data_IF_189985885894
#
_entry.id   IF_189985885894
#
_cell.length_a   1.000
_cell.length_b   1.000
_cell.length_c   1.000
_cell.angle_alpha   90.00
_cell.angle_beta   90.00
_cell.angle_gamma   90.00
#
_symmetry.space_group_name_H-M   'P 1'
#
loop_
_entity.id
_entity.type
_entity.pdbx_description
1 polymer ?
#
# COMPACT_ATOMS: atom_id res chain seq x y z
N UNK A 1 22.39 6.22 5.68
CA UNK A 1 22.89 5.21 4.42
C UNK A 1 22.15 5.55 3.25
N UNK A 2 23.77 5.91 2.44
CA UNK A 2 23.15 6.23 1.11
C UNK A 2 22.46 5.74 0.12
N UNK A 3 21.38 6.28 -0.12
CA UNK A 3 20.40 5.90 -0.94
C UNK A 3 21.26 5.43 -2.12
N UNK A 4 21.21 3.87 -2.23
CA UNK A 4 21.58 3.34 -3.76
C UNK A 4 20.95 4.47 -4.82
N UNK A 5 22.27 4.71 -6.00
CA UNK A 5 21.21 5.01 -6.90
C UNK A 5 20.96 4.52 -7.78
N UNK A 6 19.67 3.87 -8.17
CA UNK A 6 19.09 2.71 -8.66
C UNK A 6 19.65 2.73 -9.92
N UNK A 7 20.24 1.85 -10.37
CA UNK A 7 21.40 2.34 -12.02
C UNK A 7 20.34 1.55 -13.21
N UNK A 8 19.26 0.89 -13.02
CA UNK A 8 18.44 0.38 -14.04
C UNK A 8 17.81 -1.22 -13.87
N UNK A 9 17.22 -1.68 -14.89
CA UNK A 9 16.59 -2.76 -14.21
C UNK A 9 17.72 -4.22 -14.85
N UNK A 10 17.90 -5.20 -14.93
CA UNK A 10 18.56 -6.27 -15.27
C UNK A 10 18.91 -5.77 -16.99
N UNK A 11 20.20 -5.99 -17.17
CA UNK A 11 20.11 -5.84 -18.87
C UNK A 11 19.58 -6.65 -19.65
N UNK A 12 19.16 -6.29 -20.51
CA UNK A 12 18.53 -6.98 -21.68
C UNK A 12 18.51 -6.28 -22.94
N UNK A 13 18.68 -7.00 -24.23
CA UNK A 13 18.79 -6.37 -25.58
C UNK A 13 17.23 -6.16 -25.99
N UNK A 14 17.25 -5.40 -26.89
CA UNK A 14 15.86 -4.99 -27.72
C UNK A 14 14.97 -6.41 -27.99
N UNK A 15 15.63 -7.19 -28.96
CA UNK A 15 15.46 -8.81 -29.24
C UNK A 15 14.56 -9.63 -27.86
N UNK A 16 15.00 -9.34 -26.34
CA UNK A 16 14.96 -10.22 -25.55
C UNK A 16 14.02 -9.31 -25.21
N UNK A 17 13.70 -8.09 -25.24
CA UNK A 17 12.51 -6.47 -24.16
C UNK A 17 10.98 -7.62 -25.17
N UNK A 18 11.56 -6.95 -26.52
CA UNK A 18 10.72 -7.85 -27.39
C UNK A 18 9.74 -8.81 -27.36
N UNK A 19 10.95 -9.92 -26.94
CA UNK A 19 10.38 -11.36 -26.86
C UNK A 19 9.38 -11.36 -26.10
N UNK A 20 9.67 -10.37 -24.69
CA UNK A 20 9.40 -10.71 -23.19
C UNK A 20 8.22 -9.92 -22.79
N UNK A 21 7.93 -8.77 -23.76
CA UNK A 21 6.33 -8.15 -23.80
C UNK A 21 5.67 -8.71 -25.08
N UNK A 22 6.07 -9.76 -25.82
CA UNK A 22 5.25 -10.35 -26.57
C UNK A 22 4.62 -9.80 -28.03
N UNK A 23 6.23 -8.69 -28.34
CA UNK A 23 5.54 -7.71 -29.00
C UNK A 23 6.60 -7.92 -30.15
N UNK A 24 6.84 -7.16 -31.39
CA UNK A 24 7.74 -6.97 -32.34
C UNK A 24 8.58 -6.01 -32.49
N UNK A 25 9.96 -5.75 -32.85
CA UNK A 25 10.58 -4.63 -32.90
C UNK A 25 10.51 -4.83 -34.04
N UNK A 26 9.55 -3.46 -34.06
CA UNK A 26 9.23 -3.02 -35.74
C UNK A 26 10.79 -2.10 -36.49
N UNK A 27 11.20 -1.66 -35.29
CA UNK A 27 12.69 -0.11 -35.61
C UNK A 27 13.72 -0.50 -34.63
N UNK A 28 14.80 0.10 -35.30
CA UNK A 28 16.13 -0.13 -34.43
C UNK A 28 16.63 -1.33 -34.35
N UNK A 29 18.16 -1.62 -34.15
CA UNK A 29 18.98 -2.85 -33.84
C UNK A 29 18.30 -3.96 -32.62
N UNK A 30 18.25 -4.94 -33.00
CA UNK A 30 17.48 -5.97 -31.76
C UNK A 30 19.00 -6.07 -30.67
N UNK A 31 20.22 -5.84 -31.18
CA UNK A 31 21.05 -6.41 -30.21
C UNK A 31 21.34 -5.18 -29.12
N UNK A 32 20.66 -3.84 -29.44
CA UNK A 32 20.93 -2.36 -28.50
C UNK A 32 20.84 -2.79 -27.24
N UNK A 33 21.07 -2.60 -25.76
CA UNK A 33 20.76 -3.03 -24.56
C UNK A 33 20.24 -1.80 -23.83
N UNK A 34 18.87 -2.51 -23.59
CA UNK A 34 18.30 -1.75 -22.09
C UNK A 34 18.94 -1.68 -20.97
N UNK A 35 19.89 -0.50 -20.59
CA UNK A 35 20.75 -0.62 -19.72
C UNK A 35 20.58 0.61 -18.43
N UNK A 36 19.58 1.32 -18.56
CA UNK A 36 18.47 2.03 -17.51
C UNK A 36 17.61 1.98 -17.06
N UNK A 37 16.00 2.82 -16.28
CA UNK A 37 15.42 2.35 -15.78
C UNK A 37 14.04 1.95 -16.95
N UNK A 38 13.29 1.15 -16.48
CA UNK A 38 12.13 1.13 -16.90
C UNK A 38 10.98 2.37 -16.80
N UNK A 39 10.38 3.37 -17.27
CA UNK A 39 9.80 4.40 -17.20
C UNK A 39 8.37 4.40 -18.34
N UNK A 40 7.30 5.01 -17.53
CA UNK A 40 6.05 5.73 -17.80
C UNK A 40 5.74 6.67 -17.58
N UNK A 41 6.68 7.25 -17.54
CA UNK A 41 6.97 9.38 -17.36
C UNK A 41 7.84 9.76 -17.55
N UNK A 42 7.86 10.02 -19.01
CA UNK A 42 9.10 10.33 -19.84
C UNK A 42 9.79 11.44 -18.93
N UNK A 43 9.30 11.82 -18.04
CA UNK A 43 10.21 12.70 -17.53
C UNK A 43 11.29 12.36 -15.82
N UNK A 44 11.12 10.89 -16.04
CA UNK A 44 11.92 9.96 -14.93
C UNK A 44 13.12 9.16 -16.08
N UNK A 45 12.97 10.02 -17.28
CA UNK A 45 13.98 9.02 -18.27
C UNK A 45 15.32 9.33 -18.04
N UNK A 46 16.03 8.52 -17.99
CA UNK A 46 18.11 8.33 -18.34
C UNK A 46 18.30 7.72 -19.19
N UNK A 47 19.48 8.19 -19.24
CA UNK A 47 20.62 7.71 -20.50
C UNK A 47 20.42 5.83 -20.72
N UNK A 48 19.99 5.08 -21.18
CA UNK A 48 19.97 3.66 -21.59
C UNK A 48 18.42 2.96 -21.36
N UNK A 49 17.39 3.93 -20.70
CA UNK A 49 16.14 3.48 -20.32
C UNK A 49 15.57 3.38 -21.70
N UNK A 50 13.51 2.52 -21.41
CA UNK A 50 13.51 2.22 -21.94
C UNK A 50 11.46 2.78 -21.61
N UNK A 51 11.03 3.44 -22.47
CA UNK A 51 9.84 4.03 -22.03
C UNK A 51 8.72 3.71 -23.03
N UNK A 52 7.51 3.69 -21.56
CA UNK A 52 6.32 2.90 -22.37
C UNK A 52 5.37 3.43 -22.84
N UNK A 53 5.08 4.12 -23.76
CA UNK A 53 3.87 5.30 -24.06
C UNK A 53 2.84 4.50 -24.02
N UNK A 54 2.02 4.62 -22.64
CA UNK A 54 0.47 4.66 -22.68
C UNK A 54 -0.38 5.22 -22.58
N UNK A 55 -1.69 4.89 -23.46
CA UNK A 55 -2.09 5.75 -23.45
C UNK A 55 -3.04 5.84 -21.81
N UNK A 56 -2.87 7.24 -21.60
CA UNK A 56 -3.76 7.74 -20.30
C UNK A 56 -5.12 8.08 -20.53
N UNK A 57 -6.13 8.37 -19.45
CA UNK A 57 -7.17 9.08 -19.21
C UNK A 57 -7.08 10.29 -20.07
N UNK A 58 -6.23 10.98 -19.27
CA UNK A 58 -6.27 12.48 -20.17
C UNK A 58 -5.28 12.73 -20.99
N UNK A 59 -4.04 12.15 -21.33
CA UNK A 59 -3.12 12.40 -22.41
C UNK A 59 -2.21 11.13 -22.81
N UNK A 60 -1.96 11.08 -23.77
CA UNK A 60 -1.45 9.70 -24.95
C UNK A 60 0.03 10.03 -24.63
N UNK A 61 0.53 8.82 -24.14
CA UNK A 61 1.80 9.11 -24.08
C UNK A 61 2.73 9.13 -25.12
N UNK A 62 2.73 8.16 -26.41
CA UNK A 62 3.13 8.55 -27.23
C UNK A 62 3.55 9.70 -27.96
N UNK A 63 2.76 10.69 -27.26
CA UNK A 63 3.23 12.29 -27.32
C UNK A 63 4.46 12.56 -26.80
N UNK A 64 5.10 12.12 -25.99
CA UNK A 64 5.71 12.03 -24.93
C UNK A 64 7.48 11.13 -25.60
N UNK A 65 7.31 10.53 -26.54
CA UNK A 65 8.36 10.30 -26.99
C UNK A 65 9.46 10.60 -27.04
N UNK A 66 9.51 11.63 -28.12
CA UNK A 66 10.42 13.04 -27.86
C UNK A 66 11.23 13.28 -26.92
N UNK A 67 10.27 13.69 -25.81
CA UNK A 67 10.78 13.90 -24.84
C UNK A 67 12.04 13.04 -24.16
N UNK A 68 11.17 11.29 -24.19
CA UNK A 68 12.05 10.87 -23.83
C UNK A 68 13.55 10.22 -24.38
N UNK A 69 13.61 10.37 -26.14
CA UNK A 69 14.80 10.45 -26.35
C UNK A 69 16.02 11.16 -26.22
N UNK A 70 15.37 12.83 -25.87
CA UNK A 70 16.06 13.58 -25.67
C UNK A 70 16.65 13.51 -24.36
N UNK A 71 15.93 12.68 -23.46
CA UNK A 71 16.47 12.21 -22.19
C UNK A 71 17.28 10.80 -21.79
N UNK A 72 17.70 10.52 -23.43
CA UNK A 72 18.47 9.21 -23.53
C UNK A 72 17.46 7.83 -23.85
N UNK A 73 16.04 7.81 -23.58
CA UNK A 73 15.59 6.74 -24.64
C UNK A 73 16.11 5.56 -25.31
N UNK A 74 16.27 4.47 -25.01
CA UNK A 74 17.16 3.62 -26.30
C UNK A 74 15.81 2.86 -27.06
N UNK A 75 14.87 2.90 -26.32
CA UNK A 75 13.75 2.42 -27.22
C UNK A 75 12.25 2.79 -26.45
N UNK A 76 11.33 2.70 -27.45
CA UNK A 76 9.93 3.05 -27.03
C UNK A 76 8.89 1.46 -26.74
N UNK A 77 8.13 1.39 -26.47
CA UNK A 77 6.89 0.05 -26.44
C UNK A 77 5.46 0.99 -26.58
N UNK A 78 5.49 0.46 -27.56
CA UNK A 78 4.13 1.47 -28.63
C UNK A 78 3.19 0.64 -28.71
N UNK A 79 1.85 0.64 -28.50
CA UNK A 79 1.14 0.29 -29.39
C UNK A 79 0.46 0.31 -31.09
N UNK A 80 1.04 1.78 -31.10
CA UNK A 80 0.94 2.13 -33.08
C UNK A 80 2.07 2.87 -33.00
N UNK A 81 2.86 2.73 -34.40
CA UNK A 81 4.01 3.22 -34.55
C UNK A 81 3.80 4.58 -35.16
N UNK A 82 4.85 5.10 -34.51
CA UNK A 82 4.82 6.86 -34.62
C UNK A 82 6.34 7.01 -35.71
N UNK A 83 6.20 8.36 -36.01
CA UNK A 83 7.51 8.14 -36.85
C UNK A 83 8.67 9.34 -35.89
N UNK A 84 9.13 8.64 -34.84
CA UNK A 84 10.32 8.80 -34.34
C UNK A 84 11.38 8.28 -35.06
N UNK A 85 12.67 9.12 -34.35
CA UNK A 85 13.67 8.12 -34.85
C UNK A 85 14.13 6.92 -33.87
N UNK A 86 13.34 6.68 -32.51
CA UNK A 86 13.74 5.66 -31.47
C UNK A 86 13.70 4.29 -32.23
N UNK A 87 14.04 3.06 -31.27
CA UNK A 87 13.84 1.75 -32.03
C UNK A 87 12.65 1.62 -31.14
N UNK A 88 11.80 1.14 -31.80
CA UNK A 88 10.26 0.98 -31.50
C UNK A 88 9.45 -0.49 -31.29
N UNK A 89 9.15 -0.78 -30.54
CA UNK A 89 8.63 -2.52 -30.14
C UNK A 89 7.09 -2.17 -29.91
N UNK A 90 6.33 -2.67 -31.09
CA UNK A 90 4.85 -2.69 -31.35
C UNK A 90 4.47 -3.80 -30.10
N UNK A 91 3.46 -3.53 -29.50
CA UNK A 91 2.35 -4.39 -28.36
C UNK A 91 1.01 -4.08 -28.74
N UNK A 92 0.21 -5.21 -28.36
CA UNK A 92 -1.03 -4.69 -28.86
C UNK A 92 -1.75 -3.82 -27.17
N UNK A 93 -0.96 -4.18 -26.11
CA UNK A 93 -1.54 -3.24 -25.40
C UNK A 93 -0.08 -2.93 -24.41
N UNK A 94 0.12 -2.04 -24.18
CA UNK A 94 2.10 -1.17 -23.31
C UNK A 94 0.96 -1.67 -22.05
N UNK A 95 0.60 -1.42 -21.09
CA UNK A 95 0.16 -1.28 -19.95
C UNK A 95 -0.07 -3.18 -19.75
N UNK A 96 -0.64 -4.28 -20.56
CA UNK A 96 -0.01 -5.68 -20.44
C UNK A 96 1.57 -5.81 -20.52
N UNK A 97 1.71 -5.09 -21.46
CA UNK A 97 3.63 -5.55 -21.92
C UNK A 97 4.10 -4.97 -20.84
N UNK A 98 4.11 -4.19 -20.25
CA UNK A 98 4.70 -3.66 -18.87
C UNK A 98 4.72 -4.68 -17.67
N UNK A 99 3.49 -5.61 -17.86
CA UNK A 99 3.53 -6.40 -16.59
C UNK A 99 4.31 -7.90 -17.08
N UNK A 100 4.22 -7.84 -18.35
CA UNK A 100 5.04 -9.07 -19.20
C UNK A 100 6.53 -9.14 -18.96
N UNK A 101 6.88 -7.99 -19.13
CA UNK A 101 8.63 -7.35 -19.00
C UNK A 101 9.12 -7.67 -17.64
N UNK A 102 7.94 -7.19 -16.23
CA UNK A 102 8.08 -6.91 -14.86
C UNK A 102 8.17 -8.90 -14.83
N UNK A 103 7.24 -9.94 -14.84
CA UNK A 103 7.24 -11.19 -14.82
C UNK A 103 8.90 -11.30 -15.26
N UNK A 104 8.87 -11.21 -16.93
CA UNK A 104 10.25 -12.09 -17.41
C UNK A 104 11.38 -12.17 -16.77
N UNK A 105 11.60 -10.02 -16.06
CA UNK A 105 12.58 -10.06 -15.40
C UNK A 105 12.39 -10.59 -14.12
N UNK A 106 11.68 -10.83 -13.47
CA UNK A 106 11.58 -11.14 -11.73
C UNK A 106 12.11 -12.94 -12.15
N UNK A 107 11.51 -13.33 -13.15
CA UNK A 107 11.86 -15.19 -13.47
C UNK A 107 13.11 -15.08 -14.01
N UNK A 108 13.94 -14.15 -14.29
CA UNK A 108 15.23 -14.24 -14.75
C UNK A 108 16.13 -13.77 -13.87
N UNK A 109 15.69 -13.26 -12.73
CA UNK A 109 16.44 -12.80 -11.33
C UNK A 109 16.21 -13.75 -10.41
N UNK A 110 15.09 -14.89 -10.33
CA UNK A 110 14.96 -16.05 -9.48
C UNK A 110 15.86 -16.95 -10.27
N UNK A 111 15.85 -17.24 -11.32
CA UNK A 111 16.95 -18.23 -11.85
C UNK A 111 18.70 -18.12 -11.17
N UNK A 112 18.75 -16.95 -10.92
CA UNK A 112 20.20 -16.50 -10.57
C UNK A 112 20.59 -16.02 -9.23
N UNK A 113 19.92 -15.46 -8.99
CA UNK A 113 20.03 -15.36 -7.31
C UNK A 113 17.99 -15.82 -6.58
N UNK A 114 18.89 -15.04 -4.94
CA UNK A 114 17.86 -16.29 -4.12
C UNK A 114 16.93 -14.71 -3.19
N UNK A 115 16.21 -14.25 -4.36
CA UNK A 115 15.44 -12.99 -4.21
C UNK A 115 13.35 -13.90 -3.54
N UNK A 116 13.54 -12.69 -2.11
CA UNK A 116 12.10 -13.55 -1.78
C UNK A 116 11.25 -12.44 -1.87
N UNK A 117 9.93 -12.79 -2.41
CA UNK A 117 8.71 -11.74 -2.70
C UNK A 117 8.03 -11.97 -1.68
N UNK A 118 7.49 -10.81 -1.38
CA UNK A 118 6.39 -10.66 -0.29
C UNK A 118 4.89 -10.02 -0.79
N UNK A 119 4.07 -10.56 -1.21
CA UNK A 119 2.85 -9.89 -1.70
C UNK A 119 1.75 -9.41 -0.21
N UNK A 120 1.73 -7.99 -0.82
CA UNK A 120 0.53 -7.40 0.51
C UNK A 120 -0.89 -7.02 0.11
N UNK A 121 -1.87 -7.51 0.38
CA UNK A 121 -3.37 -6.64 -0.17
C UNK A 121 -3.81 -6.42 1.55
N UNK A 122 -5.27 -6.16 1.45
CA UNK A 122 -6.08 -5.39 2.62
C UNK A 122 -6.61 -4.42 2.37
N UNK A 123 -7.76 -3.83 2.67
CA UNK A 123 -8.48 -2.74 2.60
C UNK A 123 -7.29 -1.26 2.89
N UNK A 124 -7.12 -1.77 4.35
CA UNK A 124 -5.70 -0.62 5.07
C UNK A 124 -4.97 -1.30 5.06
N UNK A 125 -3.78 -0.39 5.20
CA UNK A 125 -2.33 -1.02 6.08
C UNK A 125 -1.53 -1.85 5.06
N UNK A 126 -1.76 -1.64 3.84
CA UNK A 126 -0.93 -2.17 2.96
C UNK A 126 0.32 -1.50 3.11
N UNK A 127 0.55 0.27 2.54
CA UNK A 127 1.66 1.08 2.82
C UNK A 127 2.47 0.62 3.73
N UNK A 128 1.66 0.89 4.82
CA UNK A 128 2.36 1.23 5.86
C UNK A 128 2.70 -0.47 6.54
N UNK A 129 2.63 -1.49 6.14
CA UNK A 129 2.92 -2.81 5.91
C UNK A 129 4.24 -3.20 5.14
N UNK A 130 4.47 -2.35 4.10
CA UNK A 130 5.25 -2.59 3.24
C UNK A 130 6.33 -1.62 3.78
N UNK A 131 5.92 -0.31 3.98
CA UNK A 131 7.15 0.42 4.90
C UNK A 131 7.96 -0.21 6.12
N UNK A 132 6.84 -0.95 7.12
CA UNK A 132 7.69 -1.53 8.30
C UNK A 132 8.66 -2.65 7.74
N UNK A 133 7.79 -3.07 6.74
CA UNK A 133 8.97 -4.18 6.36
C UNK A 133 10.12 -4.05 5.47
N UNK A 134 10.23 -2.68 4.67
CA UNK A 134 11.40 -2.15 4.46
C UNK A 134 12.28 -2.11 5.24
N UNK A 135 11.95 -1.15 6.21
CA UNK A 135 12.47 -1.15 7.56
C UNK A 135 13.27 -2.07 7.73
N UNK A 136 12.62 -3.00 8.16
CA UNK A 136 13.05 -3.96 8.71
C UNK A 136 14.40 -5.08 7.93
N UNK A 137 13.39 -5.43 6.95
CA UNK A 137 14.50 -6.18 5.76
C UNK A 137 15.82 -5.54 5.19
N UNK A 138 15.75 -3.98 5.11
CA UNK A 138 16.61 -3.41 4.62
C UNK A 138 18.04 -3.72 5.13
N UNK A 139 18.22 -3.32 6.84
CA UNK A 139 18.86 -4.27 7.74
C UNK A 139 19.87 -5.50 7.82
N UNK A 140 19.15 -6.47 6.47
CA UNK A 140 19.65 -8.07 6.27
C UNK A 140 20.06 -7.70 5.27
N UNK A 141 19.26 -7.07 3.70
CA UNK A 141 19.75 -7.00 2.52
C UNK A 141 19.34 -6.08 1.95
N UNK A 142 19.18 -6.10 0.64
CA UNK A 142 19.09 -5.27 -0.42
C UNK A 142 17.57 -5.16 -0.72
N UNK A 143 16.67 -4.37 -0.34
CA UNK A 143 15.34 -4.67 -0.35
C UNK A 143 14.66 -3.45 -1.19
N UNK A 144 13.63 -3.72 -2.44
CA UNK A 144 13.03 -3.23 -2.95
C UNK A 144 11.94 -3.33 -2.42
N UNK A 145 11.23 -1.78 -1.87
CA UNK A 145 9.85 -1.52 -1.58
C UNK A 145 9.67 -0.20 -1.58
N UNK A 146 9.19 -0.01 -2.55
CA UNK A 146 9.03 1.76 -2.79
C UNK A 146 7.88 2.32 -1.71
N UNK A 147 8.57 3.49 -1.71
CA UNK A 147 7.91 4.83 -0.86
C UNK A 147 6.32 4.91 -1.06
N UNK A 148 5.99 4.88 -2.14
CA UNK A 148 4.82 5.19 -2.81
C UNK A 148 3.91 4.28 -2.83
N UNK A 149 2.98 4.12 -3.19
CA UNK A 149 1.87 3.31 -3.33
C UNK A 149 1.34 2.49 -4.43
N UNK A 150 2.25 1.80 -4.92
CA UNK A 150 2.75 1.26 -6.04
C UNK A 150 1.76 -0.15 -6.52
N UNK A 151 0.67 0.01 -6.43
CA UNK A 151 -0.47 -1.16 -6.62
C UNK A 151 -1.29 -1.88 -7.28
N UNK A 152 -1.43 -0.88 -8.22
CA UNK A 152 -2.31 -1.50 -9.43
C UNK A 152 -1.56 -1.98 -10.65
N UNK A 153 -1.82 -2.18 -11.91
CA UNK A 153 -1.23 -2.40 -12.99
C UNK A 153 -0.39 -2.05 -13.77
N UNK A 154 -0.08 -0.92 -13.45
CA UNK A 154 1.29 -0.26 -13.63
C UNK A 154 2.31 0.10 -12.33
N UNK A 155 1.72 0.50 -11.17
CA UNK A 155 2.67 0.29 -10.50
C UNK A 155 3.32 -0.72 -9.51
N UNK A 156 2.41 -1.49 -9.73
CA UNK A 156 3.44 -3.19 -9.14
C UNK A 156 4.54 -3.45 -9.75
N UNK A 157 4.26 -3.95 -11.09
CA UNK A 157 5.19 -3.96 -12.45
C UNK A 157 6.19 -3.16 -12.10
N UNK A 158 6.14 -2.07 -12.31
CA UNK A 158 7.26 -0.75 -12.16
C UNK A 158 8.28 -1.22 -10.48
N UNK A 159 7.26 -1.21 -9.48
CA UNK A 159 7.63 -1.70 -8.67
C UNK A 159 8.74 -3.04 -8.93
N UNK A 160 8.18 -4.07 -8.90
CA UNK A 160 8.93 -5.01 -9.49
C UNK A 160 10.39 -5.27 -10.74
N UNK A 161 10.38 -4.17 -11.34
CA UNK A 161 11.32 -3.84 -12.42
C UNK A 161 12.17 -2.75 -11.54
N UNK A 162 12.15 -2.74 -10.54
CA UNK A 162 13.20 -2.16 -9.97
C UNK A 162 14.23 -3.56 -8.94
N UNK A 163 13.88 -4.72 -9.57
CA UNK A 163 14.69 -5.37 -8.63
C UNK A 163 15.80 -5.96 -9.70
N UNK A 164 17.31 -6.10 -8.92
CA UNK A 164 18.33 -6.83 -9.46
C UNK A 164 18.51 -7.99 -9.01
N UNK A 165 19.86 -8.10 -9.78
CA UNK A 165 20.34 -9.99 -9.21
C UNK A 165 20.93 -9.42 -7.82
N UNK A 166 21.12 -8.42 -7.12
CA UNK A 166 21.59 -8.15 -5.54
C UNK A 166 20.12 -8.07 -4.55
N UNK A 167 19.13 -8.21 -5.04
CA UNK A 167 18.09 -7.82 -4.88
C UNK A 167 17.69 -9.11 -3.52
N UNK A 168 17.29 -9.13 -2.47
CA UNK A 168 17.37 -10.14 -1.51
C UNK A 168 15.91 -10.32 -1.37
N UNK A 169 15.27 -8.81 -1.26
CA UNK A 169 13.50 -8.64 -0.49
C UNK A 169 12.93 -7.61 -1.64
N UNK A 170 12.14 -8.26 -2.25
CA UNK A 170 10.96 -7.42 -3.22
C UNK A 170 9.59 -7.73 -2.17
N UNK A 171 9.23 -6.52 -2.16
CA UNK A 171 7.93 -5.98 -1.54
C UNK A 171 7.07 -5.67 -2.55
N UNK A 172 5.84 -6.27 -2.53
CA UNK A 172 4.97 -5.65 -3.57
C UNK A 172 3.54 -5.30 -2.86
N UNK A 173 2.86 -4.52 -3.27
CA UNK A 173 1.46 -3.95 -3.00
C UNK A 173 0.67 -4.32 -4.05
N UNK A 174 -0.77 -5.32 -3.39
CA UNK A 174 -1.43 -5.47 -4.60
C UNK A 174 -2.85 -5.21 -4.16
N UNK A 175 -3.10 -4.25 -4.99
CA UNK A 175 -4.18 -3.68 -4.87
C UNK A 175 -5.78 -3.92 -5.84
N UNK A 176 -6.75 -4.10 -5.33
CA UNK A 176 -7.66 -4.14 -6.04
C UNK A 176 -8.45 -3.01 -6.86
N UNK A 177 -8.30 -3.61 -7.88
CA UNK A 177 -8.93 -2.51 -8.93
C UNK A 177 -10.71 -3.32 -9.28
N UNK A 178 -10.32 -4.55 -8.79
CA UNK A 178 -12.00 -4.80 -9.30
C UNK A 178 -11.42 -6.67 -9.65
N UNK A 179 -12.39 -7.10 -9.94
CA UNK A 179 -12.51 -8.68 -9.88
C UNK A 179 -11.29 -9.37 -10.73
N UNK A 180 -10.22 -9.95 -10.35
CA UNK A 180 -9.06 -10.32 -11.15
C UNK A 180 -8.17 -9.60 -11.32
N UNK A 181 -8.22 -8.31 -10.79
CA UNK A 181 -7.10 -7.62 -10.54
C UNK A 181 -5.86 -8.26 -9.31
N UNK A 182 -6.09 -8.90 -8.20
CA UNK A 182 -5.31 -9.21 -7.45
C UNK A 182 -4.37 -10.38 -7.76
N UNK A 183 -5.64 -11.36 -8.86
CA UNK A 183 -4.78 -12.66 -9.60
C UNK A 183 -4.30 -12.22 -10.10
N UNK A 184 -4.39 -11.33 -11.46
CA UNK A 184 -3.11 -10.98 -12.17
C UNK A 184 -1.95 -10.44 -11.54
N UNK A 185 -1.77 -10.02 -11.18
CA UNK A 185 -0.41 -8.94 -10.36
C UNK A 185 -0.20 -10.11 -9.13
N UNK A 186 -0.87 -11.06 -8.60
CA UNK A 186 0.42 -12.26 -8.01
C UNK A 186 0.52 -13.33 -9.07
N UNK A 187 -0.18 -13.55 -10.42
CA UNK A 187 0.62 -14.12 -11.38
C UNK A 187 2.19 -13.53 -11.81
N UNK A 188 2.12 -12.05 -11.91
CA UNK A 188 3.50 -11.75 -12.10
C UNK A 188 4.52 -11.62 -10.89
N UNK A 189 3.98 -11.36 -9.88
CA UNK A 189 4.91 -11.58 -8.94
C UNK A 189 5.15 -12.77 -8.39
N UNK A 190 4.67 -13.63 -8.46
CA UNK A 190 4.45 -15.01 -7.70
C UNK A 190 4.78 -15.25 -6.15
N UNK A 191 3.98 -14.64 -5.48
CA UNK A 191 5.03 -14.31 -3.91
C UNK A 191 4.97 -15.70 -3.12
N UNK A 192 6.50 -15.32 -2.51
CA UNK A 192 7.09 -16.75 -2.01
C UNK A 192 5.83 -16.64 -0.27
N UNK A 193 5.73 -15.43 0.33
CA UNK A 193 4.95 -15.01 1.18
C UNK A 193 3.68 -13.94 0.89
N UNK A 194 2.02 -14.23 0.70
CA UNK A 194 1.31 -13.42 0.72
C UNK A 194 0.46 -13.13 2.15
N UNK A 195 0.19 -11.59 2.20
CA UNK A 195 0.15 -11.46 3.19
C UNK A 195 -1.65 -10.72 2.87
N UNK A 196 -2.56 -11.06 4.11
CA UNK A 196 -3.88 -10.43 4.23
C UNK A 196 -3.85 -10.04 5.30
N UNK A 197 -4.09 -8.65 5.14
CA UNK A 197 -4.33 -7.34 6.62
C UNK A 197 -5.80 -7.71 7.11
N UNK A 198 -6.89 -6.46 6.03
CA UNK A 198 -7.89 -7.08 6.43
C UNK A 198 -8.82 -6.85 5.58
N UNK A 199 -10.45 -7.35 5.34
CA UNK A 199 -10.90 -7.03 4.74
C UNK A 199 -12.59 -5.50 5.12
N UNK A 200 -12.08 -4.59 4.95
CA UNK A 200 -12.67 -3.60 5.14
C UNK A 200 -13.40 -2.75 4.22
N UNK A 201 -14.16 -2.01 4.83
CA UNK A 201 -15.34 -0.61 3.58
C UNK A 201 -14.82 -0.09 2.32
N UNK A 202 -13.40 -0.13 2.65
CA UNK A 202 -12.78 0.90 1.76
C UNK A 202 -13.38 0.64 0.24
N UNK A 203 -13.82 1.15 -0.66
CA UNK A 203 -14.10 0.60 -1.64
C UNK A 203 -15.15 -0.08 -2.06
N UNK A 204 -15.73 -0.13 -0.97
CA UNK A 204 -17.04 -1.10 -1.24
C UNK A 204 -18.29 -0.49 -2.07
N UNK A 205 -18.29 0.63 -2.18
CA UNK A 205 -18.94 1.19 -3.69
C UNK A 205 -18.47 0.75 -5.01
N UNK A 206 -17.49 0.40 -5.37
CA UNK A 206 -16.51 0.14 -6.39
C UNK A 206 -16.93 -1.59 -6.71
N UNK A 207 -16.94 -2.35 -5.53
CA UNK A 207 -17.14 -3.78 -6.09
C UNK A 207 -18.21 -4.66 -5.71
N UNK A 208 -19.39 -3.78 -5.09
CA UNK A 208 -20.46 -4.14 -4.82
C UNK A 208 -20.76 -5.05 -3.55
N UNK A 209 -20.00 -4.73 -2.43
CA UNK A 209 -20.19 -5.23 -1.09
C UNK A 209 -19.41 -5.87 -0.57
N UNK A 210 -18.71 -6.32 1.20
CA UNK A 210 -17.93 -6.19 1.55
C UNK A 210 -17.89 -7.74 1.26
N UNK A 211 -18.53 -8.41 0.92
CA UNK A 211 -18.06 -10.20 0.53
C UNK A 211 -17.34 -10.00 -0.80
N UNK A 212 -18.09 -8.87 -2.35
CA UNK A 212 -16.88 -9.13 -3.19
C UNK A 212 -15.64 -8.52 -3.23
N UNK A 213 -15.24 -7.35 -2.08
CA UNK A 213 -14.08 -7.15 -1.56
C UNK A 213 -13.20 -8.08 -0.96
N UNK A 214 -14.05 -9.04 0.06
CA UNK A 214 -13.62 -9.98 0.55
C UNK A 214 -12.69 -10.73 -0.78
N UNK A 215 -13.78 -11.81 -1.76
CA UNK A 215 -13.68 -12.30 -2.92
C UNK A 215 -12.73 -11.75 -3.55
N UNK A 216 -12.24 -10.42 -4.15
CA UNK A 216 -11.20 -10.07 -4.70
C UNK A 216 -9.91 -10.20 -3.54
N UNK A 217 -9.57 -9.86 -2.63
CA UNK A 217 -8.91 -10.25 -1.97
C UNK A 217 -8.17 -11.53 -1.71
N UNK A 218 -9.22 -12.46 -1.79
CA UNK A 218 -8.84 -13.39 -1.55
C UNK A 218 -8.54 -14.33 -2.78
N UNK A 219 -7.94 -13.56 -3.75
CA UNK A 219 -7.32 -14.12 -5.57
C UNK A 219 -5.89 -14.05 -4.96
N UNK A 220 -5.15 -13.09 -3.96
CA UNK A 220 -3.82 -13.60 -3.45
C UNK A 220 -3.70 -15.05 -2.77
N UNK A 221 -4.74 -14.95 -1.99
CA UNK A 221 -4.42 -16.76 -1.07
C UNK A 221 -4.73 -17.60 -1.81
N UNK A 222 -5.37 -17.45 -3.06
CA UNK A 222 -5.41 -18.59 -4.30
C UNK A 222 -4.88 -18.45 -4.97
N UNK A 223 -4.18 -17.66 -5.64
CA UNK A 223 -2.59 -17.72 -6.30
C UNK A 223 -1.72 -18.39 -5.73
N UNK A 224 -1.58 -18.19 -4.48
CA UNK A 224 -0.19 -19.12 -3.74
C UNK A 224 0.25 -20.50 -4.11
N UNK A 225 1.43 -20.56 -4.35
CA UNK A 225 2.05 -21.93 -4.44
C UNK A 225 1.83 -22.83 -3.56
N UNK A 226 1.54 -24.12 -3.54
CA UNK A 226 2.14 -24.91 -2.19
C UNK A 226 3.58 -24.72 -1.39
N UNK A 227 4.52 -24.59 -1.82
CA UNK A 227 5.37 -23.81 -1.05
C UNK A 227 5.68 -22.73 -0.59
N UNK A 228 4.37 -21.86 -1.03
CA UNK A 228 4.62 -20.50 -0.18
C UNK A 228 3.28 -20.36 0.78
N UNK A 229 3.86 -19.29 1.97
CA UNK A 229 3.10 -19.16 2.67
C UNK A 229 1.96 -17.76 3.19
N UNK A 230 1.24 -18.13 3.39
CA UNK A 230 0.06 -17.20 3.97
C UNK A 230 -0.42 -16.48 5.05
N UNK A 231 -0.06 -15.95 5.34
CA UNK A 231 0.13 -14.75 6.51
C UNK A 231 -0.77 -13.98 6.51
N UNK A 232 -2.00 -14.43 7.69
CA UNK A 232 -3.49 -13.92 7.55
C UNK A 232 -3.60 -13.59 8.97
N UNK A 233 -5.05 -12.69 9.50
CA UNK A 233 -5.00 -12.13 10.04
C UNK A 233 -6.22 -12.89 10.74
N UNK A 234 -6.20 -13.19 12.20
CA UNK A 234 -7.19 -14.31 12.52
C UNK A 234 -7.97 -13.40 13.63
N UNK A 235 -8.03 -11.93 13.42
CA UNK A 235 -9.52 -11.13 14.09
C UNK A 235 -9.92 -10.90 12.88
N UNK A 236 -9.74 -11.09 11.72
CA UNK A 236 -11.04 -10.35 10.27
C UNK A 236 -11.78 -12.40 10.15
N UNK A 237 -13.10 -12.11 10.25
CA UNK A 237 -13.64 -13.11 9.76
C UNK A 237 -13.36 -13.49 8.15
N UNK A 238 -13.76 -12.73 7.44
CA UNK A 238 -13.30 -12.72 6.32
C UNK A 238 -12.12 -13.14 5.60
N UNK A 239 -10.73 -12.53 6.30
CA UNK A 239 -9.63 -13.33 6.12
C UNK A 239 -9.61 -14.91 6.50
N UNK A 240 -9.85 -15.26 7.87
CA UNK A 240 -9.81 -16.84 8.39
C UNK A 240 -10.61 -17.58 7.40
N UNK A 241 -11.86 -17.47 6.82
CA UNK A 241 -12.34 -18.05 5.13
C UNK A 241 -11.52 -18.09 4.56
N UNK A 242 -10.75 -17.30 4.03
CA UNK A 242 -9.08 -17.25 2.84
C UNK A 242 -8.88 -18.42 3.16
N UNK A 243 -8.43 -18.93 4.35
CA UNK A 243 -7.68 -20.21 4.49
C UNK A 243 -7.89 -21.60 3.55
N UNK A 244 -8.94 -21.90 3.71
CA UNK A 244 -9.42 -23.09 2.72
C UNK A 244 -9.38 -22.85 1.51
N UNK A 245 -8.86 -21.61 0.55
CA UNK A 245 -8.29 -21.46 -0.66
C UNK A 245 -7.07 -21.52 -0.88
N UNK A 246 -6.22 -22.24 -0.44
CA UNK A 246 -4.63 -22.63 -0.65
C UNK A 246 -4.34 -23.70 0.45
N UNK A 247 -3.25 -24.07 -0.11
CA UNK A 247 -2.33 -25.56 0.24
C UNK A 247 -1.12 -24.65 0.89
N UNK A 248 -1.12 -23.37 0.46
CA UNK A 248 0.12 -22.52 1.00
C UNK A 248 -0.04 -23.13 2.82
N UNK A 249 1.33 -23.07 3.43
CA UNK A 249 1.10 -23.16 4.89
C UNK A 249 0.57 -21.77 5.33
N UNK A 250 -0.41 -22.34 5.82
CA UNK A 250 -1.03 -20.79 7.11
C UNK A 250 -0.53 -20.57 8.42
N UNK A 251 0.26 -18.94 8.30
CA UNK A 251 0.58 -19.03 9.49
C UNK A 251 -0.72 -16.98 9.97
N UNK A 252 -0.51 -17.19 11.38
CA UNK A 252 -1.69 -16.45 11.64
C UNK A 252 -1.05 -15.28 12.53
N UNK A 253 -1.63 -14.20 12.44
CA UNK A 253 -1.24 -13.11 13.69
C UNK A 253 -2.56 -12.16 13.87
N UNK A 254 -2.58 -11.76 15.09
CA UNK A 254 -3.73 -11.24 15.55
C UNK A 254 -3.57 -10.78 17.05
N UNK A 255 -5.04 -10.14 17.64
CA UNK A 255 -4.87 -10.23 19.06
C UNK A 255 -5.61 -11.04 20.12
N UNK A 256 -6.20 -12.05 18.84
CA UNK A 256 -6.93 -13.06 20.01
C UNK A 256 -5.80 -14.48 20.26
N UNK A 257 -6.08 -15.06 20.89
CA UNK A 257 -5.59 -15.88 21.76
C UNK A 257 -4.83 -17.20 20.58
N UNK A 258 -5.58 -17.49 19.95
CA UNK A 258 -5.87 -18.75 18.19
C UNK A 258 -4.69 -18.19 17.28
N UNK A 259 -4.10 -16.75 17.74
CA UNK A 259 -3.24 -16.37 16.32
C UNK A 259 -2.03 -16.85 17.40
N UNK A 260 -0.84 -17.31 16.27
CA UNK A 260 0.37 -17.97 16.28
C UNK A 260 1.16 -16.65 16.67
N UNK A 261 1.63 -15.49 16.20
CA UNK A 261 2.07 -14.31 16.59
C UNK A 261 0.82 -13.49 17.15
N UNK A 262 0.97 -13.15 18.48
CA UNK A 262 -0.20 -12.47 18.93
C UNK A 262 0.73 -10.97 19.62
N UNK A 263 -0.24 -9.94 19.63
CA UNK A 263 -0.08 -8.57 20.50
C UNK A 263 -1.11 -8.57 21.82
N UNK A 264 -0.86 -8.02 22.85
CA UNK A 264 -1.14 -7.89 24.20
C UNK A 264 -1.21 -6.47 24.24
N UNK A 265 -1.27 -6.03 25.29
CA UNK A 265 -1.33 -4.83 26.17
C UNK A 265 -1.43 -3.57 25.51
N UNK A 266 -2.13 -3.52 24.11
CA UNK A 266 -2.34 -2.29 23.42
C UNK A 266 -2.42 -1.10 23.99
N UNK A 267 -1.46 -0.11 24.23
CA UNK A 267 -1.51 1.41 24.52
C UNK A 267 -1.26 2.56 23.59
N UNK A 268 -2.06 3.47 23.96
CA UNK A 268 -1.68 4.74 22.56
C UNK A 268 -1.82 5.69 23.70
N UNK A 269 -0.29 6.12 23.58
CA UNK A 269 -0.15 7.89 24.07
C UNK A 269 0.08 8.81 22.93
N UNK A 270 0.65 10.02 23.31
CA UNK A 270 0.83 11.04 22.06
C UNK A 270 2.51 10.78 22.02
N UNK A 271 3.38 9.82 22.30
CA UNK A 271 4.46 9.74 22.13
C UNK A 271 4.80 8.00 21.29
N UNK A 272 3.34 7.56 20.93
CA UNK A 272 3.41 6.48 19.94
C UNK A 272 2.59 5.46 20.61
N UNK A 273 2.31 4.15 19.98
CA UNK A 273 1.29 2.82 20.53
C UNK A 273 2.19 2.01 20.78
N UNK A 274 2.39 1.12 21.86
CA UNK A 274 3.28 0.35 22.56
C UNK A 274 2.15 -0.54 22.91
N UNK A 275 2.79 -2.16 22.25
CA UNK A 275 2.37 -3.61 23.16
C UNK A 275 3.31 -4.22 23.39
N UNK A 276 2.69 -5.50 23.58
CA UNK A 276 3.47 -7.13 23.84
C UNK A 276 3.15 -7.79 22.55
N UNK A 277 4.66 -7.64 21.70
CA UNK A 277 4.52 -8.81 20.80
C UNK A 277 4.78 -10.08 21.48
N UNK A 278 4.36 -11.07 20.86
CA UNK A 278 4.52 -12.49 21.30
C UNK A 278 4.65 -13.22 19.83
N UNK A 279 5.89 -14.31 20.17
CA UNK A 279 6.07 -14.97 18.85
C UNK A 279 5.71 -16.66 19.52
N UNK A 280 5.21 -17.30 18.66
CA UNK A 280 4.92 -19.15 18.68
C UNK A 280 6.05 -19.53 19.28
N UNK A 281 7.35 -19.54 19.80
CA UNK A 281 7.93 -19.95 20.68
C UNK A 281 7.93 -19.93 22.14
N UNK A 282 6.72 -18.52 22.22
CA UNK A 282 6.51 -18.39 23.46
C UNK A 282 7.52 -17.01 24.00
N UNK A 283 8.14 -16.66 23.17
CA UNK A 283 9.05 -14.90 23.86
C UNK A 283 8.02 -14.09 23.67
N UNK A 284 8.32 -13.18 24.30
CA UNK A 284 7.57 -11.68 24.38
C UNK A 284 8.61 -10.82 24.27
N UNK A 285 8.04 -9.62 23.77
CA UNK A 285 9.01 -8.62 23.51
C UNK A 285 7.75 -7.23 23.43
N UNK A 286 8.47 -6.60 24.21
CA UNK A 286 7.39 -4.97 23.93
C UNK A 286 7.97 -4.59 23.22
N UNK A 287 6.98 -3.81 22.21
CA UNK A 287 7.42 -3.34 21.13
C UNK A 287 6.89 -1.82 21.14
N UNK A 288 7.65 -0.83 20.98
CA UNK A 288 7.05 0.77 20.93
C UNK A 288 7.14 1.71 19.48
N UNK A 289 6.16 1.93 18.60
CA UNK A 289 6.19 2.33 17.77
C UNK A 289 5.59 4.07 17.69
N UNK A 290 6.44 4.49 17.19
CA UNK A 290 6.05 6.15 17.13
C UNK A 290 5.15 6.26 16.29
N UNK A 291 4.61 5.84 15.71
CA UNK A 291 2.90 6.23 15.07
C UNK A 291 1.87 5.93 15.82
N UNK A 292 0.53 6.51 15.86
CA UNK A 292 -0.24 6.54 16.11
C UNK A 292 -1.52 5.91 15.98
N UNK A 293 -2.40 5.01 17.09
CA UNK A 293 -3.16 3.91 16.96
C UNK A 293 -3.34 2.90 17.14
N UNK A 294 -3.82 2.27 17.27
CA UNK A 294 -3.67 0.82 17.64
C UNK A 294 -3.99 -0.22 16.33
N UNK A 295 -4.70 0.47 15.01
CA UNK A 295 -4.86 -0.37 13.69
C UNK A 295 -3.39 -0.25 13.26
N UNK A 296 -2.44 0.42 13.61
CA UNK A 296 -0.73 -0.26 13.51
C UNK A 296 -0.13 -1.22 14.34
N UNK A 297 -0.61 -1.82 15.35
CA UNK A 297 -0.40 -2.63 15.74
C UNK A 297 -0.57 -4.17 15.07
N UNK A 298 -1.55 -3.98 14.31
CA UNK A 298 -1.95 -5.31 13.41
C UNK A 298 -0.34 -5.20 11.80
N UNK A 299 -0.59 -3.79 11.26
CA UNK A 299 0.05 -3.48 10.54
C UNK A 299 1.96 -4.20 11.02
N UNK A 300 1.93 -4.09 12.51
CA UNK A 300 3.55 -4.47 12.81
C UNK A 300 3.33 -5.80 13.26
N UNK A 301 2.70 -6.59 13.52
CA UNK A 301 2.31 -7.75 13.56
C UNK A 301 2.61 -8.47 12.53
N UNK A 302 1.67 -8.26 11.46
CA UNK A 302 1.99 -8.85 9.84
C UNK A 302 3.73 -8.58 9.96
N UNK A 303 4.06 -7.58 9.76
CA UNK A 303 5.77 -6.81 9.31
C UNK A 303 6.33 -7.99 10.10
N UNK A 304 6.34 -7.96 11.39
CA UNK A 304 7.11 -8.93 12.34
C UNK A 304 6.69 -10.56 11.88
N UNK A 305 5.43 -10.53 12.22
CA UNK A 305 5.60 -12.52 11.39
C UNK A 305 6.31 -12.51 10.71
N UNK A 306 6.27 -11.86 9.09
CA UNK A 306 7.53 -11.99 7.61
C UNK A 306 8.68 -12.08 8.35
N UNK A 307 9.26 -11.50 9.38
CA UNK A 307 10.18 -10.74 9.46
C UNK A 307 10.91 -12.16 10.52
N UNK A 308 10.34 -12.86 11.18
CA UNK A 308 10.43 -14.54 11.75
C UNK A 308 10.57 -15.42 10.58
N UNK A 309 9.69 -15.39 9.89
CA UNK A 309 9.52 -16.41 8.97
C UNK A 309 10.80 -16.12 7.46
N UNK A 310 11.18 -14.82 7.16
CA UNK A 310 12.53 -14.16 6.95
C UNK A 310 13.94 -14.94 7.36
N UNK A 311 13.55 -15.77 8.40
CA UNK A 311 14.84 -15.76 9.76
C UNK A 311 15.30 -14.47 10.35
N UNK A 312 14.93 -13.18 10.15
CA UNK A 312 14.95 -11.93 10.51
C UNK A 312 15.17 -11.68 12.33
N UNK A 313 16.17 -11.56 12.78
CA UNK A 313 16.07 -12.06 14.43
C UNK A 313 15.17 -10.69 15.08
N UNK A 314 13.99 -11.47 15.42
CA UNK A 314 13.01 -10.26 16.34
C UNK A 314 13.40 -9.13 16.69
N UNK A 315 14.46 -9.27 17.78
CA UNK A 315 14.77 -8.07 18.66
C UNK A 315 15.63 -6.91 17.41
N UNK A 316 16.27 -7.40 16.09
CA UNK A 316 16.95 -6.31 15.11
C UNK A 316 15.37 -5.81 14.51
N UNK A 317 14.13 -6.80 13.76
CA UNK A 317 13.47 -6.16 13.80
C UNK A 317 12.13 -5.50 14.04
N UNK A 318 12.05 -5.46 15.47
CA UNK A 318 11.40 -4.37 16.76
C UNK A 318 12.38 -3.50 16.39
N UNK A 319 13.55 -3.54 16.78
CA UNK A 319 14.74 -1.90 17.03
C UNK A 319 14.39 -1.47 15.70
N UNK A 320 14.04 -1.97 14.15
CA UNK A 320 13.75 -1.36 13.62
C UNK A 320 12.60 -0.46 13.22
N UNK A 321 11.82 -1.20 13.71
CA UNK A 321 10.18 -0.39 13.71
C UNK A 321 9.88 0.75 14.77
N UNK A 322 10.75 0.36 15.68
CA UNK A 322 10.91 1.70 17.07
C UNK A 322 11.97 2.99 16.08
N UNK A 323 12.45 2.90 15.66
CA UNK A 323 13.37 3.75 14.90
C UNK A 323 12.60 4.34 13.78
N UNK A 324 12.05 3.80 13.04
CA UNK A 324 11.25 4.30 12.04
C UNK A 324 10.38 5.78 12.17
N UNK A 325 11.07 6.77 11.39
CA UNK A 325 10.35 8.07 11.31
C UNK A 325 9.19 7.93 11.56
N UNK A 326 8.43 8.88 12.29
CA UNK A 326 6.95 9.48 12.69
C UNK A 326 6.60 9.57 10.96
N UNK A 327 5.16 8.53 11.06
CA UNK A 327 4.22 8.11 9.63
C UNK A 327 4.23 9.23 8.62
N UNK A 328 4.21 8.52 7.90
CA UNK A 328 4.38 8.96 6.18
C UNK A 328 3.51 10.28 5.94
N UNK A 329 3.87 11.42 5.30
CA UNK A 329 2.85 12.31 4.93
C UNK A 329 1.57 11.74 4.87
N UNK A 330 0.45 13.02 5.53
CA UNK A 330 -0.81 12.72 5.75
C UNK A 330 -1.30 11.67 6.39
N UNK A 331 -0.71 10.53 6.98
CA UNK A 331 -0.66 9.02 7.58
C UNK A 331 -0.90 9.36 9.08
N UNK A 332 -1.58 9.78 9.77
CA UNK A 332 -1.19 10.08 11.40
C UNK A 332 -0.39 10.61 11.67
N UNK A 333 0.13 11.49 10.60
CA UNK A 333 1.08 12.64 10.87
C UNK A 333 1.10 13.56 12.08
N UNK A 334 2.01 13.60 13.08
CA UNK A 334 1.64 14.36 14.30
C UNK A 334 2.83 15.52 14.23
N UNK A 335 2.06 16.69 14.57
CA UNK A 335 2.80 18.25 13.99
C UNK A 335 2.43 18.75 16.15
N UNK A 336 3.31 19.03 16.73
CA UNK A 336 3.26 20.21 17.83
C UNK A 336 3.69 20.96 17.85
N UNK A 337 2.26 22.06 17.44
CA UNK A 337 2.42 23.37 17.98
C UNK A 337 3.40 24.26 19.08
N UNK A 338 4.09 25.64 19.16
CA UNK A 338 4.26 25.75 20.22
C UNK A 338 3.47 26.77 21.30
N UNK A 339 2.46 25.96 20.66
CA UNK A 339 1.31 27.24 21.72
C UNK A 339 0.76 25.97 22.44
N UNK A 340 1.20 24.45 22.00
CA UNK A 340 0.89 23.21 22.94
C UNK A 340 -0.57 22.16 21.90
N UNK A 341 -0.85 23.02 20.85
CA UNK A 341 -1.64 22.43 19.98
C UNK A 341 -0.81 21.27 19.49
N UNK A 342 -1.72 19.74 19.69
CA UNK A 342 -0.82 18.65 18.42
C UNK A 342 -1.83 18.39 17.97
N UNK A 343 -1.75 18.69 15.97
CA UNK A 343 -2.45 17.80 14.91
C UNK A 343 -1.82 16.84 14.81
N UNK A 344 -2.66 15.93 14.59
CA UNK A 344 -2.75 14.55 13.39
C UNK A 344 -3.39 14.83 13.07
N UNK A 345 -2.54 14.61 11.61
CA UNK A 345 -3.41 14.72 9.89
C UNK A 345 -3.10 13.63 9.50
N UNK A 346 -4.30 12.59 8.70
CA UNK A 346 -4.63 11.72 8.90
C UNK A 346 -5.40 11.86 6.93
N UNK A 347 -4.67 13.07 6.21
CA UNK A 347 -5.81 13.47 5.02
C UNK A 347 -5.39 12.49 3.68
N UNK A 348 -4.65 11.48 3.77
CA UNK A 348 -3.94 10.96 2.40
C UNK A 348 -5.28 10.13 1.70
N UNK A 349 -6.05 9.75 2.63
CA UNK A 349 -7.24 8.96 2.10
C UNK A 349 -8.39 9.30 3.59
N UNK A 350 -9.23 8.97 3.11
CA UNK A 350 -10.75 8.32 3.83
C UNK A 350 -11.36 7.41 3.81
N UNK A 351 -11.84 6.40 4.72
CA UNK A 351 -12.94 5.39 4.70
C UNK A 351 -13.37 4.81 5.75
N UNK A 352 -14.38 4.28 5.98
CA UNK A 352 -15.16 4.25 7.12
C UNK A 352 -14.32 3.91 8.15
N UNK A 353 -13.52 2.74 7.57
CA UNK A 353 -12.69 1.93 8.49
C UNK A 353 -11.68 3.14 9.28
N UNK A 354 -10.78 3.36 8.45
CA UNK A 354 -9.72 4.60 9.09
C UNK A 354 -10.24 5.67 9.34
N UNK A 355 -11.24 6.68 9.31
CA UNK A 355 -11.74 7.58 10.08
C UNK A 355 -12.19 7.12 11.50
N UNK A 356 -12.96 5.72 11.62
CA UNK A 356 -13.24 5.69 12.70
C UNK A 356 -11.97 5.51 13.78
N UNK A 357 -10.99 4.51 13.26
CA UNK A 357 -10.25 4.48 13.57
C UNK A 357 -8.81 5.79 14.27
N UNK A 358 -8.75 6.42 13.39
CA UNK A 358 -8.44 8.03 13.49
C UNK A 358 -9.14 8.66 14.94
N UNK A 359 -10.38 8.52 14.76
CA UNK A 359 -11.24 9.04 16.02
C UNK A 359 -11.07 8.33 17.24
N UNK A 360 -10.85 7.05 17.22
CA UNK A 360 -10.69 6.31 18.45
C UNK A 360 -9.16 6.76 18.91
N UNK A 361 -8.42 6.70 18.31
CA UNK A 361 -7.21 7.14 18.31
C UNK A 361 -7.39 8.78 19.17
N UNK A 362 -7.94 9.69 18.44
CA UNK A 362 -8.05 10.85 19.17
C UNK A 362 -8.80 10.74 20.23
N UNK A 363 -10.27 10.01 20.84
CA UNK A 363 -10.66 9.75 22.06
C UNK A 363 -9.64 9.32 23.29
N UNK A 364 -8.97 8.48 22.82
CA UNK A 364 -7.75 7.94 23.69
C UNK A 364 -6.78 9.35 24.31
N UNK A 365 -6.36 9.70 23.12
CA UNK A 365 -5.42 10.71 23.47
C UNK A 365 -6.44 11.80 24.87
N UNK A 366 -7.13 11.90 24.19
CA UNK A 366 -7.95 12.75 24.71
C UNK A 366 -8.44 12.63 26.77
N UNK A 367 -8.21 11.27 26.85
CA UNK A 367 -8.18 10.68 28.16
C UNK A 367 -7.87 11.61 29.28
N UNK A 368 -6.28 11.72 28.65
CA UNK A 368 -5.23 12.37 29.89
C UNK A 368 -5.50 14.24 29.91
N UNK A 369 -7.15 14.75 29.77
CA UNK A 369 -7.57 15.90 29.96
C UNK A 369 -7.85 16.84 29.00
N UNK A 370 -7.22 16.33 27.59
CA UNK A 370 -6.43 17.08 26.65
C UNK A 370 -7.92 17.19 25.98
N UNK A 371 -8.71 18.65 25.57
CA UNK A 371 -9.42 18.99 24.01
C UNK A 371 -9.41 18.54 23.09
N UNK A 372 -10.17 17.51 22.51
CA UNK A 372 -10.04 17.29 20.92
C UNK A 372 -10.98 17.95 20.34
N UNK A 373 -11.04 17.98 19.00
CA UNK A 373 -11.26 18.36 17.74
C UNK A 373 -10.87 17.85 16.89
N UNK A 374 -12.02 17.18 16.10
CA UNK A 374 -12.07 16.08 15.02
C UNK A 374 -12.97 16.86 13.78
N UNK A 375 -11.50 17.24 12.70
CA UNK A 375 -12.29 17.89 10.98
C UNK A 375 -12.28 16.42 10.60
N UNK A 376 -13.51 16.61 9.42
CA UNK A 376 -13.68 15.76 9.19
C UNK A 376 -14.31 16.21 7.71
N UNK A 377 -13.94 15.39 6.06
CA UNK A 377 -14.32 15.84 4.99
C UNK A 377 -15.03 14.57 4.74
N UNK A 378 -15.66 14.63 3.70
CA UNK A 378 -15.63 13.46 2.45
C UNK A 378 -15.19 11.99 2.87
N UNK A 379 -15.82 10.83 2.84
CA UNK A 379 -15.13 9.72 2.22
C UNK A 379 -15.46 9.12 0.76
N UNK A 380 -14.77 9.47 0.29
CA UNK A 380 -15.41 8.71 -1.31
C UNK A 380 -15.44 7.24 -1.41
N UNK A 381 -15.82 7.01 -2.89
CA UNK A 381 -16.12 5.62 -3.64
C UNK A 381 -16.82 4.36 -2.82
N UNK A 382 -18.09 5.20 -1.84
CA UNK A 382 -18.74 3.97 -1.11
C UNK A 382 -20.22 3.96 -1.68
N UNK A 383 -20.17 4.67 -2.95
CA UNK A 383 -21.55 4.16 -3.91
C UNK A 383 -23.04 4.44 -2.72
N UNK A 384 -23.38 3.20 -2.69
CA UNK A 384 -24.67 3.36 -1.72
C UNK A 384 -24.50 3.50 -0.55
N UNK A 385 -23.58 2.66 0.34
CA UNK A 385 -23.32 3.31 1.39
C UNK A 385 -22.67 4.09 2.19
N UNK A 386 -22.79 5.71 1.22
CA UNK A 386 -22.23 7.01 1.71
C UNK A 386 -22.78 7.52 2.84
N UNK A 387 -24.09 7.47 2.36
CA UNK A 387 -25.02 7.71 3.27
C UNK A 387 -24.99 7.08 4.31
N UNK A 388 -25.07 6.18 5.13
CA UNK A 388 -25.03 5.35 5.90
C UNK A 388 -23.95 5.19 6.97
N UNK A 389 -22.84 5.07 6.25
CA UNK A 389 -21.51 5.58 6.63
C UNK A 389 -21.16 6.84 6.91
N UNK A 390 -21.24 7.86 6.41
CA UNK A 390 -21.14 9.42 6.52
C UNK A 390 -21.83 9.63 8.13
N UNK A 391 -23.23 9.20 8.04
CA UNK A 391 -23.85 9.48 9.35
C UNK A 391 -23.35 8.38 10.37
N UNK A 392 -23.11 7.34 10.27
CA UNK A 392 -22.64 6.55 10.91
C UNK A 392 -21.02 7.19 11.74
N UNK A 393 -20.08 7.41 11.20
CA UNK A 393 -19.39 8.72 11.89
C UNK A 393 -19.53 9.51 12.09
N UNK A 394 -20.60 10.61 12.20
CA UNK A 394 -21.01 11.38 13.35
C UNK A 394 -21.56 10.98 14.28
N UNK A 395 -22.58 9.35 14.32
CA UNK A 395 -22.73 8.95 15.67
C UNK A 395 -21.38 8.57 16.72
N UNK A 396 -20.50 7.83 15.93
CA UNK A 396 -19.32 7.24 16.39
C UNK A 396 -18.33 8.69 17.14
N UNK A 397 -18.68 9.91 16.80
CA UNK A 397 -17.29 11.43 17.43
C UNK A 397 -18.31 11.26 18.57
N UNK A 398 -19.85 11.31 18.44
CA UNK A 398 -20.53 11.68 19.87
C UNK A 398 -20.22 10.17 21.04
N UNK A 399 -20.53 9.28 20.34
CA UNK A 399 -19.72 7.90 21.15
C UNK A 399 -18.99 8.07 22.34
N UNK A 400 -17.65 8.60 21.11
CA UNK A 400 -16.20 8.64 21.90
C UNK A 400 -15.66 10.02 22.12
N UNK A 401 -17.12 10.62 23.34
CA UNK A 401 -17.04 11.68 23.50
C UNK A 401 -16.00 13.05 23.04
N UNK A 402 -15.74 12.78 22.14
CA UNK A 402 -15.06 14.43 21.28
C UNK A 402 -15.45 15.54 21.49
N UNK A 403 -14.77 16.22 22.11
CA UNK A 403 -15.48 17.81 22.80
C UNK A 403 -16.14 18.58 20.88
N UNK A 404 -15.27 18.29 20.09
CA UNK A 404 -15.90 19.18 19.18
C UNK A 404 -15.60 18.70 17.61
N UNK A 405 -16.57 18.50 16.82
CA UNK A 405 -16.79 18.09 15.46
C UNK A 405 -16.72 19.35 14.47
N UNK A 406 -16.08 19.20 13.08
CA UNK A 406 -16.22 20.45 12.21
C UNK A 406 -16.35 19.19 11.11
N UNK A 407 -17.12 19.77 10.59
CA UNK A 407 -17.61 19.05 8.97
C UNK A 407 -17.57 20.03 7.73
N UNK A 408 -16.83 19.70 7.15
CA UNK A 408 -16.35 20.74 5.65
C UNK A 408 -16.74 19.69 4.55
N UNK A 409 -17.06 20.49 3.43
CA UNK A 409 -17.85 20.03 2.73
C UNK A 409 -19.84 19.19 2.18
N UNK A 410 -20.13 19.36 1.08
CA UNK A 410 -21.34 19.26 0.80
C UNK A 410 -21.47 17.59 1.39
N UNK A 411 -20.33 16.84 0.88
CA UNK A 411 -20.60 15.50 0.37
C UNK A 411 -20.84 14.99 1.83
N UNK A 412 -19.85 15.61 3.17
CA UNK A 412 -19.69 15.31 4.42
C UNK A 412 -21.03 15.59 5.24
N UNK A 413 -21.85 16.20 4.82
CA UNK A 413 -23.30 17.08 5.91
C UNK A 413 -23.75 15.53 6.80
N UNK A 414 -23.97 14.78 6.11
CA UNK A 414 -24.29 13.49 6.83
C UNK A 414 -23.64 13.10 8.49
N UNK A 415 -22.31 13.63 8.10
CA UNK A 415 -21.65 13.33 9.19
C UNK A 415 -22.02 14.23 10.43
N UNK A 416 -22.40 15.64 10.38
CA UNK A 416 -22.89 16.46 10.86
C UNK A 416 -24.83 16.32 11.54
N UNK A 417 -24.92 15.80 10.39
CA UNK A 417 -26.76 15.31 10.55
C UNK A 417 -26.28 14.25 11.64
N UNK A 418 -25.59 12.85 11.70
CA UNK A 418 -25.37 12.08 12.28
C UNK A 418 -25.28 12.35 13.84
N UNK A 419 -24.29 13.46 14.17
CA UNK A 419 -23.66 13.82 15.25
C UNK A 419 -25.32 14.37 15.87
N UNK A 420 -25.51 15.51 15.31
CA UNK A 420 -26.90 16.18 16.12
C UNK A 420 -27.68 15.00 16.63
N UNK A 421 -28.24 14.38 16.01
CA UNK A 421 -29.17 13.19 15.85
C UNK A 421 -28.44 12.19 16.99
N UNK A 422 -27.03 11.95 17.44
CA UNK A 422 -27.04 10.99 18.30
C UNK A 422 -27.36 11.44 19.34
N UNK A 423 -27.31 12.75 19.69
CA UNK A 423 -26.76 13.19 21.14
C UNK A 423 -27.07 15.01 21.11
N UNK A 424 -27.17 15.52 22.22
CA UNK A 424 -27.46 16.56 22.68
C UNK A 424 -26.48 17.06 22.94
N UNK A 425 -25.69 17.55 21.87
CA UNK A 425 -24.45 18.87 21.45
C UNK A 425 -24.64 20.07 21.70
N UNK A 426 -24.48 20.87 22.49
CA UNK A 426 -24.91 22.69 22.90
C UNK A 426 -24.24 23.16 21.84
N UNK A 427 -23.79 22.67 20.60
CA UNK A 427 -23.48 23.47 19.11
C UNK A 427 -21.83 23.09 19.17
N UNK A 428 -21.38 21.90 19.39
CA UNK A 428 -19.84 21.45 18.88
C UNK A 428 -19.73 20.91 17.76
N UNK A 429 -21.15 20.25 17.37
CA UNK A 429 -20.97 20.25 16.04
C UNK A 429 -21.04 21.26 15.07
N UNK A 430 -20.01 21.57 14.03
CA UNK A 430 -20.42 22.84 13.21
C UNK A 430 -19.89 22.03 11.28
N UNK A 431 -20.74 21.98 11.00
CA UNK A 431 -20.98 22.06 9.45
C UNK A 431 -20.57 23.44 8.78
N UNK A 432 -19.63 23.27 7.48
CA UNK A 432 -19.43 24.32 6.47
C UNK A 432 -19.01 24.14 5.07
N UNK A 433 -19.82 24.83 4.12
CA UNK A 433 -19.95 23.92 2.66
C UNK A 433 -18.41 24.26 1.81
N UNK A 434 -17.17 25.10 2.37
CA UNK A 434 -16.43 25.05 2.13
C UNK A 434 -15.06 24.98 2.99
N UNK A 435 -13.93 25.08 3.05
CA UNK A 435 -12.93 25.32 3.60
C UNK A 435 -12.61 26.84 3.97
N UNK A 436 -12.76 27.35 2.77
CA UNK A 436 -12.92 28.79 3.18
C UNK A 436 -13.69 29.54 3.74
N UNK A 437 -15.09 28.94 4.28
CA UNK A 437 -15.66 29.23 5.11
C UNK A 437 -15.38 28.55 6.33
N UNK A 438 -15.07 27.71 6.71
CA UNK A 438 -14.47 27.34 7.95
C UNK A 438 -13.28 27.75 8.12
N UNK A 439 -12.37 28.81 7.50
CA UNK A 439 -11.57 29.39 8.14
C UNK A 439 -11.89 30.75 8.49
N UNK A 440 -12.85 31.24 8.02
CA UNK A 440 -13.29 32.24 7.84
C UNK A 440 -14.20 32.58 9.49
#
# INVERSE_FOLDING_TARGET
SAQRKWLGMIQLSLAEVAQAVSGSLVKGDPNVLVTGTVETDSRLVQAGSIFFARPGEVTDGHKFIGSAVELGAVAAVVDHVVDDAVAQILVPDVTAALGKLAKYVLERIREKADIKVIGITGSNGKTTTKNMLRAILSQVGETIAPIESFNNEVGAPYSILQADLETKFLVVELGAGGPGSIDYLAQICKPDIGVVLKVGLAHVGEFGGIEATAKIKSELVSALGEDAIAVLNADDGFVTDMADLTKAKKVWFGTSSDAGYQATDQTVAISGTSFNFHSPDGTVFPVHLQILGEHHVMNALAALTVADLLAVPLSAAISALEQMPLAERWRMQVTNRADGVTIINDAYNASPDSVKAALQTLAQLGRSGRRTIAILGEMAELGSASREQHDAMGRIVVRLNIDQLIVVGAAAKLIHMGAEQEGSWAGESKFFDSIDEALA
#
